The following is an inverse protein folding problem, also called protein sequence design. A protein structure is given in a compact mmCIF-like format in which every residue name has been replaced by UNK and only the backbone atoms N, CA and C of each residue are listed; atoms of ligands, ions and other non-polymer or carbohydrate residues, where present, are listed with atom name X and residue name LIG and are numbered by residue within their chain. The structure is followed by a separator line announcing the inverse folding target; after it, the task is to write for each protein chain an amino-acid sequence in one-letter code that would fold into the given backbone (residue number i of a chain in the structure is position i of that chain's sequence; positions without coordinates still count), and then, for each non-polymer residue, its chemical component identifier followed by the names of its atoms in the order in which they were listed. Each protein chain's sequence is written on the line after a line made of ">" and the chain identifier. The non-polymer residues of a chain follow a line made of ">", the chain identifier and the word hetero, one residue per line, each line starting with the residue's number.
data_IF_032088857982
#
_entry.id   IF_032088857982
#
_cell.length_a   1.000
_cell.length_b   1.000
_cell.length_c   1.000
_cell.angle_alpha   90.00
_cell.angle_beta   90.00
_cell.angle_gamma   90.00
#
_symmetry.space_group_name_H-M   'P 1'
#
loop_
_entity.id
_entity.type
_entity.pdbx_description
1 polymer ?
#
# COMPACT_ATOMS: atom_id res chain seq x y z
N UNK A 1 -17.60 29.67 9.56
CA UNK A 1 -18.22 29.00 9.91
C UNK A 1 -18.37 27.46 8.07
N UNK A 2 -18.62 27.78 7.28
CA UNK A 2 -19.11 26.92 6.12
C UNK A 2 -17.76 26.54 5.44
N UNK A 3 -16.68 27.48 5.23
CA UNK A 3 -15.33 27.30 5.04
C UNK A 3 -14.20 26.60 5.72
N UNK A 4 -14.38 27.29 6.91
CA UNK A 4 -13.56 26.27 8.52
C UNK A 4 -13.45 25.20 8.44
N UNK A 5 -14.58 24.72 7.93
CA UNK A 5 -15.11 23.34 8.12
C UNK A 5 -14.48 22.60 6.70
N UNK A 6 -14.20 22.76 5.62
CA UNK A 6 -13.67 22.88 4.37
C UNK A 6 -12.25 23.13 5.09
N UNK A 7 -11.23 23.96 5.55
CA UNK A 7 -9.95 23.83 5.98
C UNK A 7 -9.65 22.50 7.08
N UNK A 8 -10.41 22.08 7.80
CA UNK A 8 -10.21 21.33 8.95
C UNK A 8 -10.44 19.87 8.33
N UNK A 9 -11.03 19.53 7.33
CA UNK A 9 -10.91 18.64 6.44
C UNK A 9 -9.61 18.65 5.90
N UNK A 10 -9.43 19.41 4.86
CA UNK A 10 -7.98 18.93 4.38
C UNK A 10 -6.93 19.22 4.97
N UNK A 11 -6.56 19.45 6.52
CA UNK A 11 -5.38 19.31 7.08
C UNK A 11 -5.53 17.46 7.93
N UNK A 12 -6.74 17.25 8.21
CA UNK A 12 -6.88 15.67 8.48
C UNK A 12 -6.20 14.67 7.18
N UNK A 13 -6.34 15.30 6.04
CA UNK A 13 -5.63 14.86 4.92
C UNK A 13 -4.36 15.05 4.77
N UNK A 14 -4.13 15.92 5.35
CA UNK A 14 -1.85 16.63 5.57
C UNK A 14 -1.43 15.67 6.25
N UNK A 15 -2.09 14.70 7.60
CA UNK A 15 -0.98 14.46 8.81
C UNK A 15 -1.05 12.62 8.36
N UNK A 16 -0.65 12.05 6.90
CA UNK A 16 -0.51 10.86 6.50
C UNK A 16 0.80 10.86 5.37
N UNK A 17 1.72 12.27 5.13
CA UNK A 17 2.55 12.59 3.79
C UNK A 17 4.04 13.29 4.59
N UNK A 18 4.18 12.23 5.79
CA UNK A 18 5.72 13.09 6.22
C UNK A 18 6.96 11.97 6.72
N UNK A 19 7.09 10.97 5.53
CA UNK A 19 8.71 10.38 6.33
C UNK A 19 9.34 9.96 4.18
N UNK A 20 9.83 11.54 4.19
CA UNK A 20 11.22 10.63 3.22
C UNK A 20 12.07 11.96 3.07
N UNK A 21 13.60 11.85 3.80
CA UNK A 21 14.39 12.69 3.45
C UNK A 21 15.38 12.11 4.03
N UNK A 22 16.77 11.38 3.20
CA UNK A 22 18.00 10.85 3.91
C UNK A 22 18.60 10.21 2.78
N UNK A 23 19.01 10.73 1.08
CA UNK A 23 19.80 10.22 0.19
C UNK A 23 20.91 10.65 0.59
N UNK A 24 21.90 10.02 1.10
CA UNK A 24 23.38 10.67 1.08
C UNK A 24 24.23 9.75 0.16
N UNK A 25 24.87 10.74 -0.78
CA UNK A 25 25.73 10.15 -2.22
C UNK A 25 27.01 8.96 -1.52
N UNK A 26 26.77 8.33 -2.84
CA UNK A 26 28.43 7.41 -2.46
C UNK A 26 28.63 7.27 -4.01
N UNK A 27 29.79 7.61 -4.76
CA UNK A 27 30.55 8.02 -5.68
C UNK A 27 30.99 6.27 -6.73
N UNK A 28 30.59 6.75 -7.69
CA UNK A 28 31.14 5.57 -8.53
C UNK A 28 33.04 5.21 -8.74
N UNK A 29 33.26 4.01 -8.72
CA UNK A 29 34.39 4.19 -9.16
C UNK A 29 34.42 2.20 -9.45
N UNK A 30 35.17 2.28 -10.81
CA UNK A 30 35.31 1.10 -11.27
C UNK A 30 36.99 0.39 -11.15
N UNK A 31 37.31 -0.40 -10.95
CA UNK A 31 37.82 -1.08 -11.65
C UNK A 31 39.27 -2.07 -10.93
N UNK A 32 38.81 -3.54 -11.10
CA UNK A 32 39.97 -4.90 -11.21
C UNK A 32 40.77 -5.01 -9.81
N UNK A 33 40.37 -6.07 -9.91
CA UNK A 33 41.74 -6.99 -9.22
C UNK A 33 41.22 -8.65 -8.49
N UNK A 34 42.00 -9.47 -9.10
CA UNK A 34 41.54 -10.79 -9.12
C UNK A 34 42.01 -10.96 -7.41
N UNK A 35 41.29 -12.03 -7.40
CA UNK A 35 41.25 -13.01 -5.71
C UNK A 35 41.76 -14.22 -6.13
N UNK A 36 42.14 -15.47 -5.39
CA UNK A 36 42.43 -16.87 -6.01
C UNK A 36 41.70 -17.33 -5.18
N UNK A 37 41.80 -18.58 -6.06
CA UNK A 37 40.88 -19.62 -5.14
C UNK A 37 41.12 -20.28 -4.17
N UNK A 38 40.08 -20.88 -3.39
CA UNK A 38 40.21 -21.66 -2.27
C UNK A 38 39.16 -22.79 -2.20
N UNK A 39 40.05 -23.98 -2.86
CA UNK A 39 39.37 -24.81 -2.22
C UNK A 39 39.13 -25.11 -0.71
N UNK A 40 38.16 -25.69 -0.11
CA UNK A 40 37.86 -26.32 1.27
C UNK A 40 36.62 -26.14 1.56
N UNK A 41 36.48 -27.60 1.41
CA UNK A 41 35.08 -28.53 2.22
C UNK A 41 33.83 -27.91 2.27
N UNK A 42 33.29 -29.04 1.53
CA UNK A 42 31.41 -28.99 1.56
C UNK A 42 31.12 -29.79 2.65
N UNK A 43 30.99 -29.18 3.80
CA UNK A 43 29.82 -29.76 4.48
C UNK A 43 28.56 -29.84 4.14
N UNK A 44 28.07 -30.79 3.76
CA UNK A 44 26.66 -30.91 3.68
C UNK A 44 25.87 -30.98 5.24
N UNK A 45 25.97 -29.96 5.51
CA UNK A 45 24.74 -29.41 6.82
C UNK A 45 23.39 -29.61 5.89
N UNK A 46 22.35 -30.09 6.51
CA UNK A 46 21.23 -30.53 5.91
C UNK A 46 20.70 -29.41 6.49
N UNK A 47 20.33 -27.87 6.19
CA UNK A 47 19.49 -27.32 6.72
C UNK A 47 18.09 -27.87 6.66
N UNK A 48 17.21 -28.20 7.56
CA UNK A 48 16.00 -28.35 7.79
C UNK A 48 15.46 -27.30 8.06
N UNK A 49 14.76 -26.58 6.76
CA UNK A 49 14.04 -25.77 6.69
C UNK A 49 13.00 -25.76 7.65
N UNK A 50 12.77 -25.07 8.43
CA UNK A 50 11.97 -24.73 9.62
C UNK A 50 10.62 -24.37 9.00
N UNK A 51 9.14 -24.73 8.93
CA UNK A 51 7.82 -24.71 8.25
C UNK A 51 7.52 -23.81 9.03
N UNK A 52 7.97 -23.24 9.91
CA UNK A 52 7.31 -21.99 10.88
C UNK A 52 8.71 -21.18 11.05
N UNK A 53 7.93 -19.89 11.25
CA UNK A 53 8.61 -18.69 11.43
C UNK A 53 9.37 -18.91 13.20
N UNK A 54 10.17 -17.39 13.38
CA UNK A 54 10.47 -18.09 14.79
C UNK A 54 9.71 -17.68 15.87
N UNK A 55 9.48 -18.32 16.33
CA UNK A 55 8.04 -18.13 17.41
C UNK A 55 8.45 -17.50 19.19
N UNK A 56 8.58 -16.68 19.33
CA UNK A 56 9.22 -16.44 20.74
C UNK A 56 7.80 -16.10 22.04
N UNK A 57 8.25 -16.48 23.21
CA UNK A 57 7.08 -16.40 24.49
C UNK A 57 5.58 -17.23 23.59
N UNK A 58 5.94 -18.36 23.79
CA UNK A 58 4.76 -19.39 23.55
C UNK A 58 4.59 -20.45 23.73
N UNK A 59 3.44 -21.07 24.09
CA UNK A 59 3.46 -22.40 24.59
C UNK A 59 2.90 -22.91 23.22
N UNK A 60 4.00 -23.34 22.44
CA UNK A 60 3.76 -23.97 21.02
C UNK A 60 2.83 -25.49 20.82
N UNK A 61 2.01 -25.32 20.31
CA UNK A 61 2.04 -27.02 19.94
C UNK A 61 1.69 -26.88 18.51
N UNK A 62 2.41 -28.23 17.75
CA UNK A 62 2.49 -28.20 16.12
C UNK A 62 1.44 -28.84 15.84
N UNK A 63 0.45 -29.04 15.06
CA UNK A 63 -1.04 -30.05 14.45
C UNK A 63 -1.06 -29.82 13.44
N UNK A 64 -1.22 -30.87 12.33
CA UNK A 64 -1.12 -31.03 10.85
C UNK A 64 -2.84 -30.59 10.77
N UNK A 65 -2.91 -30.27 9.69
CA UNK A 65 -4.62 -29.96 9.36
C UNK A 65 -4.92 -31.36 9.01
N UNK A 66 -6.46 -31.09 9.70
CA UNK A 66 -7.41 -32.59 8.97
C UNK A 66 -8.28 -32.63 7.46
N UNK A 67 -9.24 -32.64 7.77
CA UNK A 67 -10.21 -32.66 6.41
C UNK A 67 -10.03 -31.30 5.77
N UNK A 68 -9.91 -29.96 6.73
CA UNK A 68 -9.71 -28.85 5.91
C UNK A 68 -9.15 -28.01 7.13
N UNK A 69 -8.77 -26.90 6.15
CA UNK A 69 -8.59 -25.41 7.23
C UNK A 69 -9.23 -24.91 7.88
N UNK A 70 -10.61 -24.31 7.39
CA UNK A 70 -12.01 -24.16 7.55
C UNK A 70 -12.84 -24.79 8.87
N UNK A 71 -12.61 -26.03 8.58
CA UNK A 71 -12.87 -27.08 9.79
C UNK A 71 -12.11 -26.89 11.11
N UNK A 72 -10.76 -27.02 10.82
CA UNK A 72 -9.90 -27.25 12.25
C UNK A 72 -9.52 -25.44 12.82
N UNK A 73 -10.10 -24.40 11.88
CA UNK A 73 -10.10 -23.09 12.58
C UNK A 73 -11.18 -23.00 13.11
N UNK A 74 -12.21 -23.67 12.56
CA UNK A 74 -14.10 -23.53 13.75
C UNK A 74 -14.08 -24.36 14.74
N UNK A 75 -13.05 -25.66 14.72
CA UNK A 75 -13.15 -26.25 15.79
C UNK A 75 -12.52 -26.14 16.90
N UNK A 76 -10.98 -25.23 16.83
CA UNK A 76 -9.83 -24.79 17.25
C UNK A 76 -10.99 -23.24 18.15
N UNK A 77 -11.63 -22.46 17.13
CA UNK A 77 -12.46 -21.24 17.74
C UNK A 77 -13.28 -21.34 18.25
N UNK A 78 -14.16 -22.52 18.27
CA UNK A 78 -15.36 -23.27 19.17
C UNK A 78 -14.70 -23.55 20.76
N UNK A 79 -13.45 -24.09 20.58
CA UNK A 79 -12.77 -24.89 22.01
C UNK A 79 -11.93 -23.73 23.05
N UNK A 80 -12.11 -22.15 22.10
CA UNK A 80 -11.08 -21.31 23.09
C UNK A 80 -11.68 -20.51 24.25
N UNK A 81 -11.74 -20.91 25.09
CA UNK A 81 -12.49 -20.10 26.30
C UNK A 81 -11.71 -19.27 26.60
N UNK A 82 -10.48 -19.06 26.28
CA UNK A 82 -9.37 -18.20 26.50
C UNK A 82 -8.05 -17.62 25.35
N UNK A 83 -7.57 -16.80 25.52
CA UNK A 83 -7.00 -15.70 24.83
C UNK A 83 -6.28 -16.96 24.00
N UNK A 84 -6.31 -17.44 23.04
CA UNK A 84 -4.88 -18.58 22.66
C UNK A 84 -4.48 -17.98 20.45
N UNK A 85 -3.71 -18.25 19.70
CA UNK A 85 -3.01 -18.01 18.40
C UNK A 85 -3.50 -18.94 18.01
N UNK A 86 -3.62 -19.53 16.73
CA UNK A 86 -3.25 -20.28 15.44
C UNK A 86 -2.77 -19.37 14.63
N UNK A 87 -1.59 -20.03 14.27
CA UNK A 87 -1.06 -19.86 12.88
C UNK A 87 -0.58 -21.21 11.88
N UNK A 88 -0.25 -20.43 10.47
CA UNK A 88 0.36 -21.39 9.36
C UNK A 88 0.64 -20.30 8.43
N UNK A 89 1.44 -21.42 7.92
CA UNK A 89 2.69 -20.55 6.47
C UNK A 89 2.00 -21.08 5.22
N UNK A 90 2.01 -19.66 4.40
CA UNK A 90 1.96 -20.15 2.34
C UNK A 90 2.67 -19.40 1.69
N UNK A 91 2.79 -20.07 0.25
CA UNK A 91 3.71 -18.74 0.05
C UNK A 91 3.80 -17.61 -0.31
N UNK A 92 4.86 -16.27 -0.09
CA UNK A 92 4.02 -15.28 -0.13
C UNK A 92 4.14 -14.22 -1.55
N UNK A 93 3.14 -13.43 -2.09
CA UNK A 93 3.61 -13.20 -3.95
C UNK A 93 5.19 -12.60 -3.47
N UNK A 94 5.54 -12.52 -4.96
CA UNK A 94 7.14 -12.30 -4.70
C UNK A 94 7.32 -10.34 -4.79
N UNK A 95 8.10 -9.91 -3.56
CA UNK A 95 7.89 -8.46 -3.69
C UNK A 95 9.07 -8.25 -2.72
N UNK A 96 9.90 -6.75 -2.57
CA UNK A 96 10.55 -6.37 -1.90
C UNK A 96 10.23 -5.57 -0.48
N UNK A 97 8.83 -6.55 -0.13
CA UNK A 97 8.12 -6.32 0.82
C UNK A 97 7.79 -7.02 2.06
N UNK A 98 8.38 -6.63 3.15
CA UNK A 98 8.15 -7.82 4.35
C UNK A 98 6.21 -7.65 5.43
N UNK A 99 5.81 -7.96 5.44
CA UNK A 99 4.65 -7.33 6.36
C UNK A 99 5.17 -7.85 7.70
N UNK A 100 5.46 -7.20 9.02
CA UNK A 100 5.84 -7.56 10.05
C UNK A 100 4.01 -6.76 10.99
N UNK A 101 3.65 -7.91 11.60
CA UNK A 101 2.46 -6.92 12.53
C UNK A 101 1.61 -5.84 12.07
N UNK A 102 1.13 -6.14 10.92
CA UNK A 102 0.16 -5.20 10.02
C UNK A 102 0.68 -3.94 10.03
N UNK A 103 1.42 -3.54 10.62
CA UNK A 103 1.64 -1.77 11.17
C UNK A 103 2.86 -0.99 9.71
N UNK A 104 3.95 -1.89 9.45
CA UNK A 104 4.79 -1.57 8.52
C UNK A 104 4.71 -2.07 7.19
N UNK A 105 3.74 -1.81 6.59
CA UNK A 105 4.03 -2.16 4.69
C UNK A 105 4.78 -1.20 4.43
N UNK A 106 6.73 -1.86 4.06
CA UNK A 106 7.45 -1.34 2.49
C UNK A 106 8.42 -0.49 3.45
N UNK A 107 8.53 -1.16 4.53
CA UNK A 107 9.83 -0.68 5.57
C UNK A 107 10.96 -1.93 5.74
N UNK A 108 10.45 -2.93 4.72
CA UNK A 108 11.45 -4.03 4.72
C UNK A 108 12.07 -4.08 6.34
N UNK A 109 11.64 -3.92 7.45
CA UNK A 109 12.71 -3.42 8.44
C UNK A 109 11.94 -4.65 9.35
N UNK A 110 11.88 -5.80 9.30
CA UNK A 110 11.23 -7.33 10.18
C UNK A 110 11.96 -7.46 11.52
N UNK A 111 11.60 -6.25 12.43
CA UNK A 111 11.69 -6.71 13.78
C UNK A 111 10.92 -7.93 14.62
N UNK A 112 11.01 -7.58 16.22
CA UNK A 112 9.88 -8.35 16.88
C UNK A 112 8.46 -8.43 16.69
N UNK A 113 7.36 -8.95 15.88
CA UNK A 113 5.78 -8.34 16.08
C UNK A 113 5.31 -9.23 17.27
N UNK A 114 5.26 -8.11 18.12
CA UNK A 114 4.21 -8.32 19.81
C UNK A 114 2.81 -8.81 19.58
N UNK A 115 2.21 -9.88 19.63
CA UNK A 115 0.85 -10.03 18.85
C UNK A 115 -0.10 -9.62 20.08
N UNK A 116 0.49 -9.17 21.14
CA UNK A 116 -0.81 -9.11 22.29
C UNK A 116 -0.23 -7.04 22.82
N UNK A 117 0.55 -6.15 22.09
CA UNK A 117 -0.04 -5.16 22.22
C UNK A 117 -0.49 -4.62 21.15
N UNK A 118 -1.05 -3.49 21.78
CA UNK A 118 -2.63 -2.56 20.92
C UNK A 118 -2.74 -2.20 19.73
N UNK A 119 -1.09 -1.44 19.52
CA UNK A 119 -0.94 -1.29 18.81
C UNK A 119 -0.01 -1.84 17.58
N UNK A 120 0.30 -3.09 17.59
CA UNK A 120 1.36 -3.83 17.06
C UNK A 120 2.83 -3.71 17.20
N UNK A 121 3.14 -3.27 18.17
CA UNK A 121 4.62 -2.52 18.15
C UNK A 121 5.52 -2.95 17.59
N UNK A 122 5.99 -2.89 16.08
CA UNK A 122 7.39 -3.15 15.91
C UNK A 122 8.46 -2.08 16.26
N UNK A 123 8.95 -3.09 17.19
CA UNK A 123 10.84 -2.25 17.56
C UNK A 123 11.52 -2.25 16.24
N UNK A 124 11.65 -1.59 15.91
CA UNK A 124 12.96 -1.37 14.87
C UNK A 124 13.93 -1.79 15.27
N UNK A 125 14.10 -3.21 15.51
CA UNK A 125 15.65 -3.61 15.35
C UNK A 125 16.34 -2.83 13.85
N UNK A 126 16.48 -1.47 14.08
CA UNK A 126 17.87 -1.44 12.88
C UNK A 126 18.52 -2.80 12.83
N UNK A 127 18.64 -3.36 11.62
CA UNK A 127 19.93 -4.47 11.31
C UNK A 127 20.88 -4.62 12.26
N UNK A 128 21.38 -3.91 13.31
CA UNK A 128 22.58 -3.61 13.76
C UNK A 128 23.53 -4.81 13.41
N UNK A 129 23.22 -5.72 12.24
CA UNK A 129 24.53 -6.98 11.78
C UNK A 129 24.55 -5.89 10.62
N UNK A 130 24.07 -5.43 9.98
CA UNK A 130 24.39 -4.54 8.35
C UNK A 130 23.88 -5.78 7.05
N UNK A 131 23.60 -6.73 7.79
CA UNK A 131 23.52 -7.81 6.28
C UNK A 131 22.10 -7.46 5.66
N UNK A 132 22.36 -6.86 4.58
CA UNK A 132 21.38 -6.81 3.31
C UNK A 132 21.05 -7.60 2.71
N UNK A 133 19.44 -8.11 2.91
CA UNK A 133 18.69 -8.67 1.92
C UNK A 133 18.56 -8.55 0.44
N UNK A 134 18.98 -9.72 0.04
CA UNK A 134 19.40 -9.84 -1.46
C UNK A 134 18.33 -10.13 -2.13
N UNK A 135 16.74 -10.98 -1.18
CA UNK A 135 15.55 -11.11 -1.50
C UNK A 135 14.58 -10.95 -0.24
N UNK A 136 13.09 -11.11 -0.63
CA UNK A 136 12.13 -10.73 0.10
C UNK A 136 11.91 -12.02 0.53
N UNK A 137 11.22 -11.95 1.64
CA UNK A 137 10.54 -13.39 2.15
C UNK A 137 9.63 -14.08 1.56
N UNK A 138 9.59 -15.19 1.38
CA UNK A 138 9.16 -16.44 0.71
C UNK A 138 7.74 -17.18 1.25
N UNK A 139 7.51 -17.30 2.72
CA UNK A 139 6.52 -17.22 3.16
C UNK A 139 5.73 -16.20 4.02
N UNK A 140 4.80 -16.37 3.59
CA UNK A 140 3.74 -15.53 4.33
C UNK A 140 3.04 -16.38 5.59
N UNK A 141 2.97 -15.63 6.73
CA UNK A 141 2.36 -16.29 8.32
C UNK A 141 1.09 -15.90 8.43
N UNK A 142 -0.03 -16.14 8.55
CA UNK A 142 -1.36 -15.70 8.54
C UNK A 142 -2.07 -16.39 10.24
N UNK A 143 -2.42 -15.44 10.36
CA UNK A 143 -1.97 -15.60 12.27
C UNK A 143 -3.78 -15.35 13.08
N UNK A 144 -4.74 -15.68 13.30
CA UNK A 144 -5.59 -16.45 13.90
C UNK A 144 -5.95 -15.96 15.37
N UNK A 145 -6.06 -14.81 15.96
CA UNK A 145 -6.45 -14.42 17.34
C UNK A 145 -7.61 -15.33 17.83
N UNK A 146 -8.07 -15.82 18.47
CA UNK A 146 -9.07 -17.00 19.26
C UNK A 146 -9.14 -16.28 20.71
N UNK A 147 -10.63 -16.16 20.64
CA UNK A 147 -10.82 -15.77 22.16
C UNK A 147 -12.55 -16.07 22.24
N UNK A 148 -13.43 -16.02 23.16
CA UNK A 148 -14.49 -16.01 23.84
C UNK A 148 -14.82 -17.16 22.61
N UNK A 149 -14.68 -17.85 21.73
CA UNK A 149 -15.19 -19.27 20.93
C UNK A 149 -15.21 -18.36 19.95
N UNK A 150 -14.86 -17.82 19.44
CA UNK A 150 -14.88 -16.94 17.98
C UNK A 150 -13.14 -16.56 17.60
N UNK A 151 -12.98 -16.08 16.16
CA UNK A 151 -11.91 -15.78 15.71
C UNK A 151 -12.00 -13.97 15.70
N UNK A 152 -11.44 -13.07 16.44
CA UNK A 152 -11.09 -11.95 16.73
C UNK A 152 -10.53 -11.10 16.23
N UNK A 153 -9.46 -11.85 15.75
CA UNK A 153 -8.58 -11.00 14.82
C UNK A 153 -7.49 -11.72 14.43
N UNK A 154 -7.08 -11.06 13.01
CA UNK A 154 -6.42 -11.73 12.04
C UNK A 154 -5.05 -10.68 11.60
N UNK A 155 -4.15 -11.22 11.56
CA UNK A 155 -2.54 -10.69 11.04
C UNK A 155 -2.00 -11.37 10.04
N UNK A 156 -0.85 -10.74 9.50
CA UNK A 156 -0.23 -11.42 8.51
C UNK A 156 1.31 -10.57 9.18
N UNK A 157 2.20 -11.41 9.01
CA UNK A 157 3.90 -11.77 9.05
C UNK A 157 4.64 -12.62 8.13
N UNK A 158 5.75 -11.77 7.72
CA UNK A 158 6.40 -12.35 6.97
C UNK A 158 7.13 -13.64 7.23
N UNK A 159 8.10 -14.66 7.30
CA UNK A 159 8.42 -15.17 7.61
C UNK A 159 10.02 -15.05 8.54
N UNK A 160 10.58 -14.23 8.03
CA UNK A 160 11.62 -13.46 8.52
C UNK A 160 11.08 -12.49 9.82
N UNK A 161 9.50 -12.33 10.27
CA UNK A 161 9.50 -11.47 11.38
C UNK A 161 10.07 -12.83 12.97
N UNK A 162 10.27 -12.24 14.10
CA UNK A 162 9.97 -13.03 14.99
C UNK A 162 8.82 -12.78 15.55
N UNK A 163 8.05 -13.47 16.02
CA UNK A 163 6.77 -13.86 16.34
C UNK A 163 6.53 -13.55 17.93
N UNK A 164 5.81 -12.80 18.51
CA UNK A 164 5.99 -12.58 19.96
C UNK A 164 4.98 -13.12 20.21
N UNK A 165 4.20 -14.27 21.22
CA UNK A 165 2.98 -14.47 21.48
C UNK A 165 2.26 -13.99 22.82
N UNK A 166 3.05 -13.58 23.73
CA UNK A 166 3.13 -12.89 25.30
C UNK A 166 2.62 -13.68 26.21
N UNK A 167 3.18 -15.74 25.66
CA UNK A 167 2.91 -16.15 26.77
C UNK A 167 1.69 -17.51 26.63
N UNK A 168 1.45 -17.12 25.23
CA UNK A 168 0.07 -17.60 25.59
C UNK A 168 -0.20 -18.65 24.77
N UNK A 169 -1.04 -19.29 24.11
CA UNK A 169 -0.78 -20.96 23.79
C UNK A 169 -1.37 -20.61 22.57
N UNK A 170 -0.47 -21.06 21.81
CA UNK A 170 0.12 -20.93 19.98
C UNK A 170 0.06 -22.09 19.00
N UNK A 171 -0.62 -22.52 18.58
CA UNK A 171 -1.08 -23.44 17.77
C UNK A 171 -0.62 -23.20 16.40
N UNK A 172 0.33 -24.29 15.57
CA UNK A 172 1.78 -23.79 14.54
C UNK A 172 0.69 -25.06 14.07
N UNK A 173 0.03 -24.69 12.99
CA UNK A 173 -0.96 -25.60 11.90
C UNK A 173 -0.02 -25.92 10.19
N UNK A 174 0.66 -27.12 9.86
CA UNK A 174 1.06 -27.63 9.01
C UNK A 174 -0.08 -28.17 7.98
N UNK A 175 0.65 -28.46 6.41
CA UNK A 175 -0.04 -28.96 5.37
C UNK A 175 -1.01 -27.54 4.97
N UNK A 176 -1.16 -26.62 5.18
CA UNK A 176 -2.28 -25.96 4.96
C UNK A 176 -2.15 -25.51 3.19
N UNK A 177 -3.12 -25.76 2.57
CA UNK A 177 -3.40 -25.13 0.75
C UNK A 177 -3.73 -23.82 0.89
N UNK A 178 -2.90 -23.12 0.14
CA UNK A 178 -3.09 -22.01 -0.42
C UNK A 178 -4.40 -21.06 -0.79
N UNK A 179 -4.98 -22.16 -1.71
CA UNK A 179 -6.40 -22.21 -1.84
C UNK A 179 -7.38 -22.09 -0.51
N UNK A 180 -7.20 -23.15 -0.03
CA UNK A 180 -8.36 -23.70 1.64
C UNK A 180 -7.72 -22.07 2.13
N UNK A 181 -6.96 -21.61 2.37
CA UNK A 181 -6.67 -20.39 3.24
C UNK A 181 -7.45 -19.20 2.86
N UNK A 182 -7.10 -18.86 1.31
CA UNK A 182 -7.80 -17.58 0.33
C UNK A 182 -9.45 -18.01 0.81
N UNK A 183 -9.70 -18.96 0.73
CA UNK A 183 -11.10 -19.55 0.67
C UNK A 183 -11.56 -19.62 2.01
N UNK A 184 -10.77 -19.48 2.68
CA UNK A 184 -11.46 -19.15 4.60
C UNK A 184 -11.24 -17.64 4.52
N UNK A 185 -10.50 -16.82 4.53
CA UNK A 185 -10.40 -15.97 4.55
C UNK A 185 -10.75 -14.42 3.72
N UNK A 186 -12.13 -15.30 2.57
CA UNK A 186 -12.45 -14.99 2.06
C UNK A 186 -13.85 -14.58 2.82
N UNK A 187 -14.13 -15.48 3.67
CA UNK A 187 -15.59 -15.58 4.30
C UNK A 187 -15.44 -14.22 5.26
N UNK A 188 -14.43 -13.97 5.68
CA UNK A 188 -14.42 -12.88 6.74
C UNK A 188 -14.03 -11.44 5.44
N UNK A 189 -13.84 -11.41 4.67
CA UNK A 189 -13.56 -10.05 3.90
C UNK A 189 -15.08 -9.94 3.81
N UNK A 190 -16.19 -10.97 3.12
CA UNK A 190 -17.45 -10.59 2.93
C UNK A 190 -18.42 -10.34 3.74
N UNK A 191 -17.87 -10.18 4.98
CA UNK A 191 -19.08 -9.88 6.20
C UNK A 191 -18.77 -8.48 6.64
N UNK A 192 -20.53 -8.31 7.14
CA UNK A 192 -20.81 -6.87 7.37
C UNK A 192 -20.10 -5.98 7.74
N UNK A 193 -19.19 -6.46 8.84
CA UNK A 193 -18.64 -5.38 9.88
C UNK A 193 -17.31 -5.71 9.14
N UNK A 194 -16.74 -5.46 8.01
CA UNK A 194 -15.57 -5.21 7.25
C UNK A 194 -15.10 -4.06 7.53
N UNK A 195 -16.12 -2.68 7.62
CA UNK A 195 -15.83 -1.37 8.23
C UNK A 195 -15.62 -1.13 9.37
N UNK A 196 -15.61 -2.01 10.28
CA UNK A 196 -15.61 -1.84 11.62
C UNK A 196 -14.15 -1.29 11.96
N UNK A 197 -14.03 -0.03 12.81
CA UNK A 197 -12.70 0.48 13.41
C UNK A 197 -12.81 -0.08 14.72
N UNK A 198 -10.91 0.09 14.66
CA UNK A 198 -10.56 -0.76 15.79
C UNK A 198 -9.96 -1.72 16.60
N UNK A 199 -10.01 -2.57 17.56
CA UNK A 199 -9.29 -3.94 17.58
C UNK A 199 -9.58 -4.93 16.82
N UNK A 200 -11.19 -4.83 16.16
CA UNK A 200 -12.08 -5.72 14.97
C UNK A 200 -11.86 -5.97 14.05
N UNK A 201 -10.71 -5.27 13.33
CA UNK A 201 -10.77 -5.40 12.02
C UNK A 201 -9.87 -6.67 11.31
N UNK A 202 -11.01 -7.73 11.24
CA UNK A 202 -10.91 -9.23 10.90
C UNK A 202 -11.02 -9.03 9.77
N UNK A 203 -11.90 -8.10 9.19
CA UNK A 203 -11.61 -8.16 7.49
C UNK A 203 -10.89 -7.69 6.84
N UNK A 204 -10.20 -6.98 6.89
CA UNK A 204 -9.27 -5.86 6.66
C UNK A 204 -7.53 -6.96 7.01
N UNK A 205 -7.56 -7.64 7.86
CA UNK A 205 -6.62 -8.48 8.42
C UNK A 205 -6.58 -9.53 7.02
N UNK A 206 -8.03 -10.13 7.28
CA UNK A 206 -7.99 -10.99 6.34
C UNK A 206 -7.72 -10.90 4.46
N UNK A 207 -8.80 -9.71 4.16
CA UNK A 207 -8.19 -8.62 2.96
C UNK A 207 -6.49 -8.59 2.70
N UNK A 208 -5.66 -8.20 3.64
CA UNK A 208 -4.41 -8.43 3.92
C UNK A 208 -3.27 -9.65 3.82
N UNK A 209 -3.85 -10.71 4.12
CA UNK A 209 -3.29 -11.94 4.32
C UNK A 209 -3.45 -12.54 2.62
N UNK A 210 -5.41 -12.49 2.20
CA UNK A 210 -5.33 -12.67 0.71
C UNK A 210 -4.48 -12.22 -0.36
N UNK A 211 -4.23 -10.49 -0.11
CA UNK A 211 -3.53 -9.89 -1.32
C UNK A 211 -2.26 -10.16 -0.89
N UNK A 212 -1.73 -10.95 -0.19
CA UNK A 212 -0.30 -11.19 0.14
C UNK A 212 0.00 -12.59 -0.47
N UNK A 213 -0.83 -13.70 -0.41
CA UNK A 213 -0.85 -14.94 -0.97
C UNK A 213 -0.18 -15.29 -2.59
N UNK A 214 1.24 -15.90 -2.71
CA UNK A 214 1.39 -16.22 -4.24
C UNK A 214 0.23 -16.95 -4.91
N UNK A 215 -0.63 -17.98 -4.65
CA UNK A 215 -1.11 -18.41 -5.22
C UNK A 215 -2.48 -17.84 -6.09
N UNK A 216 -2.96 -18.34 -7.10
CA UNK A 216 -3.57 -17.92 -7.92
C UNK A 216 -5.22 -17.96 -7.67
N UNK A 217 -5.72 -18.28 -6.53
CA UNK A 217 -6.80 -18.14 -6.03
C UNK A 217 -6.83 -16.75 -5.15
N UNK A 218 -5.84 -16.31 -5.25
CA UNK A 218 -5.90 -14.45 -4.35
C UNK A 218 -6.20 -13.88 -5.23
N UNK A 219 -5.54 -13.67 -6.58
CA UNK A 219 -6.15 -12.99 -7.48
C UNK A 219 -7.72 -12.61 -8.25
N UNK A 220 -8.42 -14.35 -8.49
CA UNK A 220 -9.74 -14.82 -8.21
C UNK A 220 -10.28 -13.98 -7.07
N UNK A 221 -10.15 -14.10 -5.85
CA UNK A 221 -10.65 -13.55 -4.63
C UNK A 221 -10.97 -12.63 -4.74
N UNK A 222 -9.52 -11.39 -5.02
CA UNK A 222 -9.48 -9.70 -5.06
C UNK A 222 -9.95 -9.19 -6.23
N UNK A 223 -10.68 -10.08 -7.14
CA UNK A 223 -10.99 -9.92 -8.32
C UNK A 223 -12.94 -9.98 -8.12
N UNK A 224 -13.48 -10.92 -7.35
CA UNK A 224 -14.34 -11.18 -7.14
C UNK A 224 -14.91 -9.84 -5.79
N UNK A 225 -13.75 -9.42 -5.33
CA UNK A 225 -14.20 -8.25 -4.09
C UNK A 225 -14.19 -6.55 -5.26
N UNK A 226 -14.04 -6.82 -6.10
CA UNK A 226 -13.97 -5.67 -7.14
C UNK A 226 -15.09 -5.68 -7.60
N UNK A 227 -15.72 -6.25 -7.71
CA UNK A 227 -17.07 -7.16 -8.43
C UNK A 227 -18.45 -5.67 -8.24
N UNK A 228 -18.93 -4.90 -9.45
CA UNK A 228 -19.72 -3.80 -9.00
C UNK A 228 -20.99 -3.85 -7.97
N UNK A 229 -21.47 -5.44 -7.99
CA UNK A 229 -22.18 -5.37 -6.64
C UNK A 229 -22.12 -5.63 -6.08
N UNK A 230 -20.52 -5.39 -5.44
CA UNK A 230 -19.97 -5.29 -3.91
C UNK A 230 -19.67 -3.71 -3.06
N UNK A 231 -19.22 -3.86 -2.13
CA UNK A 231 -19.87 -2.36 -1.39
C UNK A 231 -18.35 -1.59 -2.06
N UNK A 232 -18.72 -0.59 -1.69
CA UNK A 232 -17.71 0.34 -2.73
C UNK A 232 -16.37 0.70 -1.90
N UNK A 233 -16.73 0.69 -0.29
CA UNK A 233 -15.49 0.25 0.65
C UNK A 233 -14.73 -0.60 0.14
N UNK A 234 -14.97 -2.00 0.61
CA UNK A 234 -14.42 -3.53 -0.29
C UNK A 234 -14.14 -3.41 -1.46
N UNK A 235 -14.56 -2.58 -2.49
CA UNK A 235 -13.54 -2.71 -4.32
C UNK A 235 -12.46 -1.19 -3.86
N UNK A 236 -13.13 -0.50 -2.82
CA UNK A 236 -11.75 0.75 -2.96
C UNK A 236 -10.47 -0.44 -2.14
N UNK A 237 -10.66 -1.07 -1.10
CA UNK A 237 -9.45 -2.05 -0.42
C UNK A 237 -8.51 -2.87 -1.11
N UNK A 238 -9.94 -3.31 -1.88
CA UNK A 238 -9.40 -4.75 -2.73
C UNK A 238 -8.42 -3.77 -4.17
N UNK A 239 -8.93 -2.87 -4.26
CA UNK A 239 -8.13 -2.38 -5.67
C UNK A 239 -6.79 -1.33 -4.80
N UNK A 240 -6.84 -1.01 -3.80
CA UNK A 240 -5.60 -0.28 -3.33
C UNK A 240 -4.47 -1.83 -3.42
N UNK A 241 -4.99 -3.38 -2.64
CA UNK A 241 -4.20 -4.19 -2.55
C UNK A 241 -3.63 -4.75 -3.92
N UNK A 242 -4.80 -5.20 -4.90
CA UNK A 242 -4.20 -4.78 -6.43
C UNK A 242 -3.28 -4.53 -7.13
N UNK A 243 -3.05 -3.02 -6.48
CA UNK A 243 -1.78 -2.15 -7.25
C UNK A 243 -0.64 -2.31 -6.64
N UNK A 244 -0.69 -2.66 -4.98
CA UNK A 244 0.14 -2.91 -4.09
C UNK A 244 1.04 -4.04 -4.28
N UNK A 245 0.07 -5.16 -4.18
CA UNK A 245 0.62 -6.56 -4.24
C UNK A 245 1.07 -7.55 -5.73
N UNK A 246 -0.07 -7.30 -6.52
CA UNK A 246 -0.73 -7.90 -7.62
C UNK A 246 0.10 -8.13 -9.06
N UNK A 247 0.80 -7.06 -8.84
CA UNK A 247 1.92 -6.85 -10.05
C UNK A 247 1.16 -6.65 -11.31
N UNK A 248 1.15 -7.52 -12.67
CA UNK A 248 0.48 -7.28 -13.82
C UNK A 248 -0.90 -7.84 -13.88
N UNK A 249 -1.22 -8.90 -12.92
CA UNK A 249 -2.56 -9.39 -12.89
C UNK A 249 -3.53 -8.50 -11.88
N UNK A 250 -3.11 -7.65 -10.97
CA UNK A 250 -3.41 -6.07 -10.31
C UNK A 250 -3.75 -5.48 -11.25
N UNK A 251 -2.53 -4.87 -12.05
CA UNK A 251 -3.26 -3.76 -12.88
C UNK A 251 -4.16 -4.29 -14.16
N UNK A 252 -4.42 -5.39 -14.62
CA UNK A 252 -5.19 -5.76 -15.55
C UNK A 252 -7.04 -5.58 -15.20
N UNK A 253 -6.84 -5.73 -13.50
CA UNK A 253 -7.77 -5.74 -13.10
C UNK A 253 -8.42 -3.99 -12.60
N UNK A 254 -6.92 -2.96 -12.63
CA UNK A 254 -7.21 -1.78 -12.15
C UNK A 254 -7.81 -0.84 -13.31
N UNK A 255 -7.38 -1.38 -14.64
CA UNK A 255 -7.62 -0.61 -16.17
C UNK A 255 -8.89 -1.14 -16.26
N UNK A 256 -9.36 -2.37 -15.93
CA UNK A 256 -11.40 -2.36 -16.12
C UNK A 256 -11.76 -1.74 -14.71
N UNK A 257 -11.41 -1.66 -13.77
CA UNK A 257 -12.35 -1.18 -12.81
C UNK A 257 -12.07 0.60 -13.19
N UNK A 258 -11.06 1.35 -13.57
CA UNK A 258 -10.86 2.36 -13.86
C UNK A 258 -11.55 3.23 -15.84
N UNK A 259 -11.92 1.87 -16.08
CA UNK A 259 -13.23 1.92 -17.49
C UNK A 259 -14.82 1.88 -16.86
N UNK A 260 -14.52 1.05 -15.99
CA UNK A 260 -16.56 0.14 -16.04
C UNK A 260 -16.66 0.83 -14.64
N UNK A 261 -16.03 0.96 -13.55
CA UNK A 261 -16.53 0.84 -11.99
C UNK A 261 -17.72 2.29 -12.22
N UNK A 262 -18.87 2.04 -11.82
CA UNK A 262 -19.97 2.70 -12.10
C UNK A 262 -19.77 4.15 -11.01
N UNK A 263 -19.19 3.92 -9.99
CA UNK A 263 -18.70 5.13 -9.08
C UNK A 263 -17.65 5.63 -9.36
N UNK A 264 -17.66 7.06 -9.39
CA UNK A 264 -16.59 7.85 -9.72
C UNK A 264 -15.67 8.13 -8.67
N UNK A 265 -16.02 7.43 -7.34
CA UNK A 265 -15.25 7.23 -5.95
C UNK A 265 -14.37 6.65 -5.87
N UNK A 266 -14.91 5.28 -6.54
CA UNK A 266 -14.17 4.32 -6.63
C UNK A 266 -12.70 4.12 -7.71
N UNK A 267 -13.30 4.65 -8.86
CA UNK A 267 -12.35 5.29 -10.33
C UNK A 267 -11.53 5.99 -9.69
N UNK A 268 -11.70 7.53 -8.83
CA UNK A 268 -10.91 7.55 -8.30
C UNK A 268 -10.09 7.52 -7.51
N UNK A 269 -10.16 6.21 -6.35
CA UNK A 269 -9.58 5.53 -5.80
C UNK A 269 -8.78 4.39 -6.24
N UNK A 270 -8.94 4.08 -7.75
CA UNK A 270 -8.41 3.35 -8.56
C UNK A 270 -6.98 4.03 -9.40
N UNK A 271 -7.42 5.62 -9.20
CA UNK A 271 -6.24 6.27 -9.89
C UNK A 271 -4.99 6.59 -8.63
N UNK A 272 -5.46 6.20 -7.16
CA UNK A 272 -4.65 5.95 -6.03
C UNK A 272 -3.55 4.52 -6.45
N UNK A 273 -4.62 3.16 -6.15
CA UNK A 273 -4.00 1.75 -6.47
C UNK A 273 -3.10 1.89 -7.55
N UNK A 274 -3.08 2.58 -8.80
CA UNK A 274 -2.46 2.48 -9.88
C UNK A 274 -1.13 3.85 -9.17
N UNK A 275 -0.70 4.96 -8.54
CA UNK A 275 -0.04 5.59 -8.24
C UNK A 275 1.09 4.44 -7.31
N UNK A 276 0.57 3.42 -6.64
CA UNK A 276 1.41 2.75 -5.63
C UNK A 276 1.90 1.55 -5.90
N UNK A 277 1.06 0.90 -8.08
CA UNK A 277 1.70 0.15 -9.10
C UNK A 277 2.94 0.12 -8.90
N UNK A 278 4.15 -1.05 -9.10
CA UNK A 278 4.88 -1.24 -9.87
C UNK A 278 4.79 -1.33 -11.30
N UNK A 279 4.33 -1.77 -11.62
CA UNK A 279 3.67 -1.87 -13.74
C UNK A 279 4.11 -0.46 -14.04
N UNK A 280 5.17 -0.47 -15.08
CA UNK A 280 5.02 0.76 -15.93
C UNK A 280 4.08 0.87 -16.28
N UNK A 281 2.85 0.38 -17.15
CA UNK A 281 2.05 0.74 -17.53
C UNK A 281 0.61 1.23 -16.72
N UNK A 282 0.46 1.22 -15.43
CA UNK A 282 -0.08 1.83 -14.61
C UNK A 282 0.19 3.54 -14.94
N UNK A 283 1.27 3.94 -15.23
CA UNK A 283 1.26 5.40 -15.85
C UNK A 283 0.17 5.70 -16.76
N UNK A 284 0.37 5.02 -17.84
CA UNK A 284 -0.48 5.43 -18.93
C UNK A 284 -1.94 5.15 -18.56
N UNK A 285 -2.42 4.16 -18.07
CA UNK A 285 -3.46 4.20 -17.48
C UNK A 285 -4.14 5.27 -16.55
N UNK A 286 -3.00 5.79 -15.52
CA UNK A 286 -3.71 7.21 -14.93
C UNK A 286 -3.66 8.87 -16.33
N UNK A 287 -2.87 8.48 -17.21
CA UNK A 287 -2.73 9.26 -17.97
C UNK A 287 -4.16 9.66 -18.71
N UNK A 288 -4.54 8.34 -19.00
CA UNK A 288 -6.01 8.00 -19.87
C UNK A 288 -7.38 8.95 -18.87
N UNK A 289 -7.04 8.05 -17.57
CA UNK A 289 -7.95 8.89 -16.31
C UNK A 289 -7.81 9.98 -16.36
N UNK A 290 -6.67 10.80 -16.69
CA UNK A 290 -6.51 12.63 -16.43
C UNK A 290 -7.17 13.02 -17.56
N UNK A 291 -6.97 12.59 -19.04
CA UNK A 291 -7.61 12.93 -19.61
C UNK A 291 -9.06 12.57 -20.59
N UNK A 292 -9.55 11.39 -20.06
CA UNK A 292 -10.78 10.89 -20.75
C UNK A 292 -11.58 10.47 -19.86
N UNK A 293 -11.57 10.54 -18.36
CA UNK A 293 -12.81 10.34 -17.61
C UNK A 293 -13.80 11.57 -17.50
N UNK A 294 -15.00 10.68 -17.94
CA UNK A 294 -16.54 11.26 -17.60
C UNK A 294 -16.50 12.45 -16.46
N UNK A 295 -15.77 11.71 -14.97
CA UNK A 295 -16.26 12.63 -14.28
C UNK A 295 -14.75 13.35 -14.03
N UNK A 296 -15.23 14.50 -13.83
CA UNK A 296 -14.18 15.45 -13.46
C UNK A 296 -13.22 14.98 -12.09
N UNK A 297 -13.99 14.52 -11.28
CA UNK A 297 -13.31 14.30 -10.06
C UNK A 297 -12.28 13.60 -9.95
N UNK A 298 -12.84 12.43 -11.02
CA UNK A 298 -11.63 11.02 -11.50
C UNK A 298 -10.76 11.77 -12.23
N UNK A 299 -10.71 12.55 -12.94
CA UNK A 299 -9.90 13.44 -13.79
C UNK A 299 -8.86 14.59 -13.07
N UNK A 300 -9.44 15.22 -12.04
CA UNK A 300 -8.66 15.64 -10.93
C UNK A 300 -7.78 14.58 -10.40
N UNK A 301 -8.40 13.74 -9.61
CA UNK A 301 -7.95 12.59 -8.55
C UNK A 301 -6.26 12.27 -9.58
N UNK A 302 -6.39 11.71 -10.55
CA UNK A 302 -5.06 11.64 -11.62
C UNK A 302 -4.29 12.31 -11.63
N UNK A 303 -4.54 13.73 -11.82
CA UNK A 303 -3.65 14.46 -12.31
C UNK A 303 -2.82 14.31 -10.54
N UNK A 304 -3.55 14.80 -9.54
CA UNK A 304 -3.16 14.61 -8.43
C UNK A 304 -2.08 13.59 -8.47
N UNK A 305 -2.26 12.31 -8.42
CA UNK A 305 -1.14 11.12 -8.45
C UNK A 305 -0.18 11.15 -9.38
N UNK A 306 -0.54 11.62 -10.72
CA UNK A 306 0.58 11.74 -11.63
C UNK A 306 1.50 13.00 -11.45
N UNK A 307 1.37 13.86 -10.13
CA UNK A 307 2.07 14.75 -9.65
C UNK A 307 2.92 13.76 -8.92
N UNK A 308 2.80 13.15 -8.18
CA UNK A 308 3.24 12.65 -7.30
C UNK A 308 3.93 11.35 -7.43
N UNK A 309 3.69 10.93 -8.87
CA UNK A 309 4.82 9.19 -9.42
C UNK A 309 5.59 9.67 -10.38
N UNK A 310 5.12 10.79 -11.44
CA UNK A 310 5.62 10.81 -12.59
C UNK A 310 6.13 11.46 -13.37
N UNK A 311 6.78 12.58 -11.95
CA UNK A 311 8.27 13.39 -12.36
C UNK A 311 7.96 14.29 -13.33
N UNK A 312 8.98 14.58 -14.33
CA UNK A 312 9.35 15.31 -15.36
C UNK A 312 8.02 14.85 -16.16
N UNK A 313 7.50 13.56 -16.15
CA UNK A 313 6.46 13.50 -17.34
C UNK A 313 5.42 13.86 -17.05
N UNK A 314 5.20 14.27 -15.63
CA UNK A 314 3.78 15.14 -15.09
C UNK A 314 3.48 16.30 -15.90
N UNK A 315 4.68 16.98 -15.74
CA UNK A 315 4.29 18.77 -16.17
C UNK A 315 3.71 18.55 -17.56
N UNK A 316 3.91 17.76 -18.60
CA UNK A 316 3.85 17.97 -20.00
C UNK A 316 1.90 17.18 -19.97
N UNK A 317 1.57 16.33 -18.81
CA UNK A 317 0.48 15.72 -19.06
C UNK A 317 -0.49 17.17 -17.93
N UNK A 318 -0.33 17.61 -16.81
CA UNK A 318 -1.09 18.81 -16.00
C UNK A 318 -0.67 19.84 -16.81
N UNK A 319 0.04 20.35 -17.77
CA UNK A 319 -0.15 21.20 -18.30
C UNK A 319 -1.35 21.30 -19.82
N UNK A 320 -1.13 20.03 -20.27
CA UNK A 320 -2.03 20.26 -20.82
C UNK A 320 -3.91 20.17 -20.68
N UNK A 321 -3.83 19.83 -19.27
CA UNK A 321 -5.15 19.84 -18.18
C UNK A 321 -5.57 21.39 -18.55
N UNK A 322 -4.47 21.61 -17.72
CA UNK A 322 -4.55 23.51 -17.57
C UNK A 322 -5.30 24.17 -18.71
N UNK A 323 -4.26 23.83 -19.88
CA UNK A 323 -4.76 24.42 -20.91
C UNK A 323 -6.90 23.96 -21.62
N UNK A 324 -6.43 22.84 -21.90
CA UNK A 324 -7.46 22.19 -22.47
C UNK A 324 -8.98 21.51 -22.01
N UNK A 325 -8.80 20.83 -20.64
CA UNK A 325 -9.92 20.24 -19.90
C UNK A 325 -11.15 21.33 -19.94
N UNK A 326 -12.42 21.02 -20.65
CA UNK A 326 -13.73 21.36 -20.06
C UNK A 326 -14.02 22.24 -18.93
N UNK A 327 -13.59 21.10 -17.90
CA UNK A 327 -14.01 21.77 -16.17
C UNK A 327 -12.71 22.78 -15.63
N UNK A 328 -13.32 23.85 -15.50
CA UNK A 328 -12.68 24.68 -15.11
C UNK A 328 -12.29 24.39 -13.51
N UNK A 329 -12.88 23.45 -13.14
CA UNK A 329 -12.23 22.91 -11.30
C UNK A 329 -11.26 22.17 -11.56
N UNK A 330 -11.17 20.95 -12.84
CA UNK A 330 -10.23 20.26 -13.25
C UNK A 330 -8.82 21.28 -13.42
N UNK A 331 -9.03 21.86 -13.95
CA UNK A 331 -7.66 23.10 -14.37
C UNK A 331 -7.58 23.60 -13.11
N UNK A 332 -8.10 23.54 -12.30
CA UNK A 332 -7.53 24.29 -10.74
C UNK A 332 -7.17 23.08 -10.17
N UNK A 333 -7.33 22.11 -10.07
CA UNK A 333 -6.72 20.94 -9.57
C UNK A 333 -5.48 20.31 -10.67
N UNK A 334 -5.35 20.32 -11.43
CA UNK A 334 -4.43 20.55 -12.34
C UNK A 334 -3.07 22.10 -11.73
N UNK A 335 -3.43 22.91 -11.57
CA UNK A 335 -2.82 24.22 -11.16
C UNK A 335 -2.37 23.70 -9.81
N UNK A 336 -3.20 22.92 -9.12
CA UNK A 336 -2.63 22.07 -7.18
C UNK A 336 -1.82 21.17 -7.31
N UNK A 337 -1.89 20.69 -8.97
CA UNK A 337 -1.17 19.70 -8.98
C UNK A 337 0.57 19.65 -9.10
N UNK A 338 0.64 21.10 -10.19
CA UNK A 338 1.92 21.72 -10.10
C UNK A 338 2.41 22.53 -9.33
N UNK A 339 1.85 22.74 -8.22
CA UNK A 339 2.57 22.65 -6.93
C UNK A 339 3.16 21.54 -6.29
N UNK A 340 2.53 20.56 -6.62
CA UNK A 340 3.16 19.35 -5.67
C UNK A 340 4.08 18.92 -6.17
N UNK A 341 4.56 19.67 -7.44
CA UNK A 341 6.09 18.88 -8.15
C UNK A 341 7.59 19.58 -7.47
N UNK A 342 8.25 18.86 -7.54
CA UNK A 342 9.73 19.78 -7.23
C UNK A 342 9.99 21.35 -7.54
N UNK A 343 10.07 22.41 -6.31
CA UNK A 343 9.93 23.66 -6.81
C UNK A 343 10.50 23.99 -8.08
N UNK A 344 11.84 23.49 -8.65
CA UNK A 344 12.10 24.07 -9.90
C UNK A 344 11.51 23.68 -11.27
N UNK A 345 10.43 22.39 -11.11
CA UNK A 345 9.20 22.35 -12.52
C UNK A 345 8.28 22.93 -12.15
N UNK A 346 7.65 22.82 -11.06
CA UNK A 346 6.37 23.33 -10.69
C UNK A 346 6.19 24.88 -10.61
N UNK A 347 7.29 25.53 -9.69
CA UNK A 347 7.02 27.31 -9.80
C UNK A 347 7.21 27.81 -10.95
N UNK A 348 8.25 27.46 -12.27
CA UNK A 348 8.24 28.42 -13.28
C UNK A 348 7.16 27.88 -14.28
N UNK A 349 6.09 26.72 -13.72
CA UNK A 349 4.90 27.00 -14.77
C UNK A 349 4.06 27.14 -14.30
N UNK A 350 3.87 27.39 -12.71
CA UNK A 350 3.13 28.32 -12.28
C UNK A 350 2.76 29.68 -12.28
N UNK A 351 4.30 30.40 -12.93
CA UNK A 351 4.40 31.53 -13.22
C UNK A 351 3.42 31.77 -14.86
N UNK A 352 3.99 30.73 -15.36
CA UNK A 352 3.82 31.00 -16.80
C UNK A 352 1.79 30.54 -16.73
N UNK A 353 1.30 29.98 -15.97
CA UNK A 353 -0.23 29.93 -15.96
C UNK A 353 -0.44 31.31 -15.35
N UNK A 354 -0.36 31.95 -14.28
CA UNK A 354 -0.60 33.31 -13.75
C UNK A 354 -0.55 34.16 -14.98
N UNK A 355 0.66 34.19 -15.51
CA UNK A 355 0.45 35.00 -16.57
C UNK A 355 0.13 35.22 -17.61
N UNK A 356 0.11 33.64 -18.48
CA UNK A 356 -0.76 33.27 -19.77
C UNK A 356 -2.17 33.08 -20.05
N UNK A 357 -2.92 32.58 -19.00
CA UNK A 357 -3.95 31.36 -18.54
C UNK A 357 -4.95 32.50 -19.36
N UNK A 358 -6.03 31.86 -20.23
CA UNK A 358 -6.69 32.94 -20.77
C UNK A 358 -8.09 32.75 -19.68
N UNK A 359 -8.13 32.03 -19.05
CA UNK A 359 -9.37 31.77 -17.83
C UNK A 359 -8.73 32.24 -16.19
N UNK A 360 -9.36 33.27 -15.64
CA UNK A 360 -8.90 34.22 -14.51
C UNK A 360 -9.23 33.54 -13.43
N UNK A 361 -9.82 32.65 -13.46
CA UNK A 361 -10.05 31.69 -11.94
C UNK A 361 -8.71 30.79 -12.02
N UNK A 362 -7.94 30.48 -12.89
CA UNK A 362 -7.21 29.62 -12.98
C UNK A 362 -5.82 30.70 -12.79
N UNK A 363 -6.15 31.59 -13.66
CA UNK A 363 -4.50 32.27 -12.91
C UNK A 363 -4.67 33.09 -11.30
N UNK A 364 -6.24 32.96 -11.02
CA UNK A 364 -6.08 33.29 -10.07
C UNK A 364 -5.38 31.79 -8.40
N UNK A 365 -5.53 30.91 -9.21
CA UNK A 365 -5.66 29.44 -8.88
C UNK A 365 -3.74 29.81 -8.22
N UNK A 366 -3.16 29.92 -9.59
CA UNK A 366 -1.94 29.58 -9.78
C UNK A 366 -1.28 30.90 -8.67
N UNK A 367 -1.64 32.20 -8.73
CA UNK A 367 -1.04 33.44 -7.89
C UNK A 367 -0.97 32.85 -6.20
N UNK A 368 -2.31 32.28 -5.86
CA UNK A 368 -2.29 31.22 -5.16
C UNK A 368 -1.33 30.60 -4.21
N UNK A 369 -1.53 29.40 -5.35
CA UNK A 369 0.09 28.36 -5.23
C UNK A 369 1.48 29.08 -4.95
N UNK A 370 1.88 30.18 -5.88
CA UNK A 370 2.92 30.79 -5.79
C UNK A 370 3.18 31.27 -4.52
N UNK A 371 1.99 32.08 -3.62
CA UNK A 371 2.17 32.45 -2.80
C UNK A 371 2.25 32.02 -1.69
N UNK A 372 1.95 30.36 -1.75
CA UNK A 372 2.48 28.97 -0.96
C UNK A 372 3.93 28.76 -1.33
N UNK A 373 4.35 29.05 -2.47
CA UNK A 373 5.46 28.19 -2.67
C UNK A 373 7.06 28.34 -1.84
N UNK A 374 6.77 29.43 -1.59
CA UNK A 374 8.19 30.31 -0.48
C UNK A 374 9.14 30.77 -1.20
N UNK A 375 8.95 30.41 -2.64
CA UNK A 375 10.37 30.48 -3.65
C UNK A 375 10.61 31.80 -3.83
N UNK A 376 11.78 32.52 -4.29
CA UNK A 376 12.19 33.56 -4.60
C UNK A 376 11.34 34.26 -5.93
N UNK A 377 11.63 33.19 -7.33
CA UNK A 377 11.07 33.63 -8.08
C UNK A 377 9.75 34.09 -8.04
N UNK A 378 8.79 33.54 -6.93
CA UNK A 378 6.69 33.80 -6.69
C UNK A 378 7.42 35.46 -6.42
N UNK A 379 8.18 35.66 -5.45
CA UNK A 379 8.27 37.07 -5.21
C UNK A 379 8.61 38.10 -6.06
N UNK A 380 9.99 37.95 -7.03
CA UNK A 380 10.27 38.67 -8.24
C UNK A 380 9.15 38.54 -8.89
N UNK A 381 8.15 37.61 -9.06
CA UNK A 381 7.30 37.71 -10.22
C UNK A 381 5.70 38.73 -9.77
N UNK A 382 5.66 38.35 -8.36
CA UNK A 382 4.59 39.68 -7.54
C UNK A 382 5.07 41.03 -7.73
N UNK A 383 6.30 41.25 -7.66
CA UNK A 383 6.96 42.43 -7.58
C UNK A 383 6.67 43.07 -8.66
N UNK A 384 7.04 42.41 -9.98
CA UNK A 384 6.73 42.48 -11.21
C UNK A 384 5.13 42.82 -11.89
N UNK A 385 4.31 42.50 -11.57
CA UNK A 385 2.97 42.34 -11.58
C UNK A 385 2.46 43.80 -10.71
N UNK A 386 3.07 43.95 -9.59
CA UNK A 386 2.78 45.01 -8.39
C UNK A 386 2.96 46.32 -8.65
N UNK A 387 3.99 46.46 -9.85
CA UNK A 387 5.27 47.56 -10.46
C UNK A 387 4.46 47.75 -11.98
N UNK A 388 3.38 46.94 -12.53
CA UNK A 388 2.71 47.54 -13.54
C UNK A 388 1.83 48.23 -13.34
#
# INVERSE_FOLDING_TARGET
>A
MREERIVSALQKALGFAMIVAGISTAAVQLAKGNAPARDGQAGTATMQSSEAPRIENAKLETRAVGASLDAAIRELAGKAEAPEWVGYSVDEVAGERGACCDNNWNDGNCGTCRLEKENGGTTSTSHSDGSIKLEGARRLVVLYRLEAKQVVKIRVASEDCVVDAGGLPFIWLTGVKAPESVALLATYVRRLDFEEHGERKIGSGALTAIALHADASADRALESFTAPEQREALRKQAAFWMGAARGKAGLIALQRMAKADPSSDVRAHVAFALSVSHEPEALDEMIRMAHDDTSSHVRGQALFWLAQRAGKKAVGIITGAIENDPDTEVKKKAVFALSQLPKDEGVPKLIEVAQTNRNPAVRKQAMFWLGQSNDPRALQFFEKVLTQ
#
